data_IF_636375654593
#
_entry.id   IF_636375654593
#
_cell.length_a   1.000
_cell.length_b   1.000
_cell.length_c   1.000
_cell.angle_alpha   90.00
_cell.angle_beta   90.00
_cell.angle_gamma   90.00
#
_symmetry.space_group_name_H-M   'P 1'
#
loop_
_entity.id
_entity.type
_entity.pdbx_description
1 polymer ?
#
# COMPACT_ATOMS: atom_id res chain seq x y z
N UNK A 1 -25.20 14.54 -13.96
CA UNK A 1 -24.20 14.01 -13.26
C UNK A 1 -23.07 14.85 -13.89
N UNK A 2 -22.27 15.58 -13.44
CA UNK A 2 -20.78 15.96 -14.28
C UNK A 2 -19.90 14.84 -14.29
N UNK A 3 -19.07 14.70 -15.69
CA UNK A 3 -18.37 13.41 -15.93
C UNK A 3 -17.34 13.83 -15.37
N UNK A 4 -16.67 12.72 -15.25
CA UNK A 4 -14.66 12.38 -14.44
C UNK A 4 -14.12 13.41 -15.32
N UNK A 5 -13.91 13.53 -16.10
CA UNK A 5 -13.15 14.65 -17.02
C UNK A 5 -13.48 16.29 -16.40
N UNK A 6 -14.33 16.09 -16.06
CA UNK A 6 -15.39 17.34 -15.36
C UNK A 6 -14.25 18.10 -14.14
N UNK A 7 -14.42 16.60 -13.04
CA UNK A 7 -13.55 16.70 -12.01
C UNK A 7 -12.08 16.78 -11.97
N UNK A 8 -11.73 16.27 -13.06
CA UNK A 8 -9.98 16.20 -13.16
C UNK A 8 -9.69 17.68 -13.53
N UNK A 9 -10.29 18.24 -14.77
CA UNK A 9 -10.50 19.49 -14.99
C UNK A 9 -10.31 20.48 -13.92
N UNK A 10 -11.70 20.44 -13.18
CA UNK A 10 -11.88 21.09 -11.32
C UNK A 10 -10.23 21.07 -10.67
N UNK A 11 -9.99 19.78 -10.35
CA UNK A 11 -8.79 19.71 -9.44
C UNK A 11 -7.58 20.02 -10.31
N UNK A 12 -7.36 20.03 -11.41
CA UNK A 12 -6.42 20.69 -12.21
C UNK A 12 -6.09 22.01 -11.77
N UNK A 13 -7.48 22.77 -12.42
CA UNK A 13 -7.83 24.33 -11.49
C UNK A 13 -7.50 24.65 -10.16
N UNK A 14 -8.08 23.94 -9.38
CA UNK A 14 -7.45 23.74 -8.06
C UNK A 14 -6.08 24.02 -7.84
N UNK A 15 -5.47 23.12 -8.39
CA UNK A 15 -3.62 23.21 -8.19
C UNK A 15 -3.18 23.98 -9.02
N UNK A 16 -3.45 24.98 -9.39
CA UNK A 16 -2.72 25.98 -10.20
C UNK A 16 -2.81 27.03 -9.56
N UNK A 17 -3.75 27.27 -8.28
CA UNK A 17 -4.21 28.42 -7.75
C UNK A 17 -2.99 28.88 -6.21
N UNK A 18 -2.82 27.71 -5.74
CA UNK A 18 -2.67 28.18 -4.21
C UNK A 18 -1.05 28.07 -4.10
N UNK A 19 -0.86 28.92 -3.07
CA UNK A 19 0.65 29.11 -2.87
C UNK A 19 0.56 28.87 -1.10
N UNK A 20 1.59 27.69 -0.97
CA UNK A 20 2.66 27.37 -1.82
C UNK A 20 2.21 26.32 -2.80
N UNK A 21 2.48 26.39 -3.95
CA UNK A 21 2.59 25.48 -5.50
C UNK A 21 2.65 24.19 -4.55
N UNK A 22 1.31 22.79 -4.68
CA UNK A 22 0.99 22.00 -4.32
C UNK A 22 2.48 20.79 -4.92
N UNK A 23 3.21 21.39 -5.54
CA UNK A 23 4.11 20.32 -6.23
C UNK A 23 5.76 20.15 -5.20
N UNK A 24 5.85 21.19 -4.76
CA UNK A 24 6.71 21.87 -3.76
C UNK A 24 6.25 20.78 -2.50
N UNK A 25 4.77 21.05 -2.08
CA UNK A 25 4.38 19.96 -0.45
C UNK A 25 4.77 18.07 -1.09
N UNK A 26 4.28 18.00 -2.30
CA UNK A 26 4.28 16.27 -2.80
C UNK A 26 5.52 16.51 -2.84
N UNK A 27 6.17 17.31 -3.27
CA UNK A 27 8.04 16.98 -3.17
C UNK A 27 8.61 16.61 -2.21
N UNK A 28 7.65 17.40 -0.80
CA UNK A 28 8.25 17.18 0.25
C UNK A 28 7.88 15.70 0.49
N UNK A 29 6.63 15.68 0.71
CA UNK A 29 5.73 14.50 0.95
C UNK A 29 6.65 13.10 0.22
N UNK A 30 7.22 12.72 -1.41
CA UNK A 30 7.93 12.22 -1.83
C UNK A 30 9.12 11.89 -1.37
N UNK A 31 9.62 13.13 -0.74
CA UNK A 31 11.31 12.99 0.09
C UNK A 31 11.70 12.43 1.31
N UNK A 32 10.64 12.67 1.81
CA UNK A 32 10.44 12.18 3.29
C UNK A 32 10.40 10.46 2.91
N UNK A 33 9.47 9.97 2.23
CA UNK A 33 8.99 8.71 2.11
C UNK A 33 10.28 7.77 1.32
N UNK A 34 11.22 8.75 0.38
CA UNK A 34 11.79 7.79 -0.35
C UNK A 34 13.27 7.65 0.85
N UNK A 35 13.35 9.15 1.61
CA UNK A 35 14.34 9.40 2.76
C UNK A 35 14.38 8.52 3.70
N UNK A 36 13.42 8.14 3.88
CA UNK A 36 13.18 7.35 5.30
C UNK A 36 13.56 5.62 4.77
N UNK A 37 12.88 4.90 3.10
CA UNK A 37 13.30 3.83 2.96
C UNK A 37 14.93 3.94 2.49
N UNK A 38 15.62 5.28 2.00
CA UNK A 38 17.06 4.73 1.89
C UNK A 38 17.39 4.76 3.36
N UNK A 39 17.22 5.43 4.21
CA UNK A 39 17.96 5.96 5.77
C UNK A 39 17.75 3.91 6.23
N UNK A 40 16.48 3.45 6.16
CA UNK A 40 16.15 2.03 6.26
C UNK A 40 16.76 0.89 6.08
N UNK A 41 17.07 1.43 4.58
CA UNK A 41 18.33 0.39 3.38
C UNK A 41 19.61 0.13 4.08
N UNK A 42 20.00 1.74 4.45
CA UNK A 42 21.51 1.81 4.48
C UNK A 42 21.81 1.21 6.23
N UNK A 43 21.09 1.23 6.79
CA UNK A 43 21.24 0.80 8.33
C UNK A 43 20.55 -0.58 8.44
N UNK A 44 19.46 -1.32 7.58
CA UNK A 44 19.95 -3.07 7.28
C UNK A 44 21.37 -3.04 6.69
N UNK A 45 21.92 -2.55 6.18
CA UNK A 45 22.70 -2.92 5.04
C UNK A 45 24.02 -2.84 6.31
N UNK A 46 24.01 -2.07 7.03
CA UNK A 46 25.01 -1.89 8.45
C UNK A 46 24.70 -2.64 8.80
N UNK A 47 23.66 -3.29 9.32
CA UNK A 47 23.25 -4.13 10.35
C UNK A 47 23.63 -5.36 10.00
N UNK A 48 23.69 -5.98 8.39
CA UNK A 48 23.87 -7.03 7.77
C UNK A 48 25.46 -7.43 7.79
N UNK A 49 26.33 -6.16 7.97
CA UNK A 49 27.79 -6.80 7.93
C UNK A 49 28.15 -7.48 9.14
N UNK A 50 29.15 -8.34 8.77
CA UNK A 50 29.57 -9.07 9.73
C UNK A 50 30.28 -8.67 10.87
N UNK A 51 30.02 -9.01 12.15
CA UNK A 51 30.73 -8.62 13.56
C UNK A 51 32.31 -9.01 13.60
N UNK A 52 33.22 -8.15 13.50
CA UNK A 52 34.47 -8.59 13.78
C UNK A 52 35.03 -9.37 14.38
N UNK A 53 33.70 -9.95 15.71
CA UNK A 53 33.96 -10.69 16.59
C UNK A 53 33.60 -11.88 16.78
N UNK A 54 34.45 -13.05 15.75
CA UNK A 54 34.36 -14.03 15.70
C UNK A 54 34.10 -15.10 17.27
N UNK A 55 33.32 -15.62 17.76
CA UNK A 55 33.01 -16.49 18.89
C UNK A 55 30.91 -17.08 19.11
N UNK A 56 31.21 -17.38 20.24
CA UNK A 56 29.94 -18.35 20.36
C UNK A 56 28.75 -16.91 20.89
N UNK A 57 29.08 -15.71 21.01
CA UNK A 57 28.54 -14.41 21.37
C UNK A 57 27.77 -14.06 20.25
N UNK A 58 28.05 -14.47 18.57
CA UNK A 58 27.31 -14.60 17.92
C UNK A 58 25.90 -14.70 17.50
N UNK A 59 25.50 -15.60 18.07
CA UNK A 59 24.03 -16.36 18.32
C UNK A 59 22.96 -15.19 19.16
N UNK A 60 23.61 -14.30 20.42
CA UNK A 60 22.98 -13.42 20.60
C UNK A 60 22.50 -12.38 20.03
N UNK A 61 23.74 -12.03 19.06
CA UNK A 61 24.12 -10.77 18.52
C UNK A 61 22.96 -10.42 16.81
N UNK A 62 23.16 -12.06 16.61
CA UNK A 62 22.16 -12.06 15.16
C UNK A 62 21.06 -12.13 15.70
N UNK A 63 20.28 -12.93 16.63
CA UNK A 63 18.50 -12.86 17.02
C UNK A 63 18.22 -10.74 17.27
N UNK A 64 19.48 -10.18 17.85
CA UNK A 64 19.34 -9.00 18.38
C UNK A 64 18.98 -8.29 16.92
N UNK A 65 19.96 -8.30 16.14
CA UNK A 65 19.67 -7.35 14.34
C UNK A 65 18.80 -8.10 14.18
N UNK A 66 18.30 -9.36 13.86
CA UNK A 66 17.24 -9.33 13.18
C UNK A 66 15.88 -9.08 13.80
N UNK A 67 15.55 -9.12 15.24
CA UNK A 67 14.57 -8.36 15.99
C UNK A 67 14.51 -6.82 15.72
N UNK A 68 15.84 -6.17 15.62
CA UNK A 68 15.48 -4.34 15.70
C UNK A 68 15.38 -4.58 13.94
N UNK A 69 16.07 -5.34 12.80
CA UNK A 69 15.29 -4.81 12.01
C UNK A 69 13.63 -5.12 11.61
N UNK A 70 13.41 -5.77 12.06
CA UNK A 70 11.68 -6.32 12.25
C UNK A 70 11.22 -5.09 12.96
N UNK A 71 11.35 -4.66 13.95
CA UNK A 71 10.77 -3.34 14.49
C UNK A 71 11.48 -2.10 14.10
N UNK A 72 12.13 -2.07 13.11
CA UNK A 72 12.49 -0.84 12.27
C UNK A 72 11.40 -1.09 10.75
N UNK A 73 11.35 -1.76 10.55
CA UNK A 73 10.69 -2.41 9.44
C UNK A 73 9.12 -2.17 9.88
N UNK A 74 8.45 -2.63 11.49
CA UNK A 74 7.74 -2.41 11.67
C UNK A 74 6.70 -1.35 11.81
N UNK A 75 8.11 -0.25 12.28
CA UNK A 75 8.01 1.10 12.54
C UNK A 75 7.36 2.25 11.45
N UNK A 76 8.61 1.50 10.51
CA UNK A 76 8.12 2.41 8.98
C UNK A 76 6.79 1.74 8.62
N UNK A 77 6.32 0.78 8.44
CA UNK A 77 5.30 0.46 8.09
C UNK A 77 3.73 0.84 9.01
N UNK A 78 3.92 1.51 10.02
CA UNK A 78 3.20 1.95 11.12
C UNK A 78 3.34 3.71 10.58
N UNK A 79 4.61 4.21 11.10
CA UNK A 79 4.51 5.30 10.62
C UNK A 79 3.99 5.86 8.88
N UNK A 80 4.44 5.08 8.09
CA UNK A 80 3.79 5.66 6.58
C UNK A 80 2.32 6.21 6.40
N UNK A 81 1.55 5.33 6.68
CA UNK A 81 -0.08 5.58 6.55
C UNK A 81 -0.53 6.93 6.91
N UNK A 82 0.28 7.10 8.31
CA UNK A 82 0.35 8.22 8.98
C UNK A 82 0.71 9.67 8.07
N UNK A 83 1.48 9.61 7.27
CA UNK A 83 2.68 10.53 6.52
C UNK A 83 1.35 10.44 5.51
N UNK A 84 1.02 9.38 4.82
CA UNK A 84 0.39 9.66 3.58
C UNK A 84 -1.08 10.19 3.55
N UNK A 85 -1.93 10.43 5.48
CA UNK A 85 -2.78 11.08 5.68
C UNK A 85 -2.58 12.44 5.62
N UNK A 86 -1.28 12.68 6.07
CA UNK A 86 -0.99 14.20 6.17
C UNK A 86 -1.30 14.79 4.70
N UNK A 87 -0.97 14.13 3.72
CA UNK A 87 -1.41 14.47 2.00
C UNK A 87 -2.82 14.67 1.71
N UNK A 88 -3.56 13.55 2.47
CA UNK A 88 -5.17 13.62 1.84
C UNK A 88 -5.25 14.64 2.54
N UNK A 89 -5.02 15.29 3.69
CA UNK A 89 -5.56 16.40 4.34
C UNK A 89 -5.16 17.64 3.61
N UNK A 90 -3.90 17.65 3.04
CA UNK A 90 -3.71 19.04 2.40
C UNK A 90 -4.49 19.04 0.87
N UNK A 91 -4.92 17.45 0.44
CA UNK A 91 -5.32 17.31 -0.62
C UNK A 91 -7.22 18.34 -0.66
N UNK A 92 -7.70 17.63 0.17
CA UNK A 92 -9.16 18.30 1.15
C UNK A 92 -8.92 20.08 1.34
N UNK A 93 -7.64 20.74 2.41
CA UNK A 93 -7.55 22.01 2.13
C UNK A 93 -7.71 22.43 0.41
N UNK A 94 -7.06 21.84 -0.47
CA UNK A 94 -7.07 22.58 -1.76
C UNK A 94 -7.91 22.38 -2.32
N UNK A 95 -9.05 20.95 -2.36
CA UNK A 95 -10.64 21.00 -2.64
C UNK A 95 -11.79 21.85 -2.36
N UNK A 96 -11.03 22.07 -1.02
CA UNK A 96 -12.06 23.49 -0.40
C UNK A 96 -11.72 24.88 -1.02
N UNK A 97 -10.34 24.71 -2.00
CA UNK A 97 -9.67 26.19 -2.00
C UNK A 97 -9.09 27.08 -1.01
N UNK A 98 -8.51 26.19 -0.06
CA UNK A 98 -7.68 26.86 0.55
C UNK A 98 -6.52 26.54 0.43
N UNK A 99 -5.02 27.48 0.52
CA UNK A 99 -3.34 27.28 0.51
C UNK A 99 -3.56 26.31 1.84
N UNK A 100 -2.83 24.88 1.26
CA UNK A 100 -1.83 23.99 2.31
C UNK A 100 -0.75 24.07 2.36
N UNK A 101 0.04 24.59 3.92
CA UNK A 101 1.11 24.21 4.24
C UNK A 101 2.54 23.25 4.62
N UNK A 102 3.24 23.39 4.38
CA UNK A 102 4.44 21.88 4.47
C UNK A 102 3.72 20.67 6.13
N UNK A 103 3.47 22.27 7.04
CA UNK A 103 3.09 21.69 8.42
C UNK A 103 2.05 20.73 8.50
N UNK A 104 1.30 20.66 7.25
CA UNK A 104 -0.11 20.23 7.44
C UNK A 104 0.09 19.14 6.93
N UNK A 105 0.99 18.53 6.18
CA UNK A 105 1.52 17.06 6.38
C UNK A 105 1.74 16.48 7.18
N UNK A 106 1.94 17.11 8.99
CA UNK A 106 2.00 16.24 10.05
C UNK A 106 0.79 16.42 10.67
N UNK A 107 -0.52 16.57 9.89
CA UNK A 107 -2.03 16.37 10.38
C UNK A 107 -2.62 14.64 10.42
N UNK A 108 -1.98 14.12 9.91
CA UNK A 108 -1.82 12.85 10.17
C UNK A 108 -1.33 12.21 11.31
N UNK A 109 -0.02 12.44 11.70
CA UNK A 109 0.57 12.10 12.80
C UNK A 109 -0.09 12.52 14.26
N UNK A 110 -0.39 13.88 14.09
CA UNK A 110 -1.58 14.72 14.91
C UNK A 110 -2.57 13.92 15.84
N UNK A 111 -3.47 13.57 14.49
CA UNK A 111 -4.73 12.32 14.65
C UNK A 111 -4.40 11.03 14.82
N UNK A 112 -3.14 10.93 15.24
CA UNK A 112 -2.60 9.60 14.86
C UNK A 112 -3.60 7.94 15.72
N UNK A 113 -4.73 8.46 16.49
CA UNK A 113 -5.02 7.76 17.61
C UNK A 113 -6.10 7.57 16.82
N UNK A 114 -7.21 8.16 16.45
CA UNK A 114 -8.63 8.49 15.82
C UNK A 114 -8.32 7.68 14.13
N UNK A 115 -6.85 7.88 13.48
CA UNK A 115 -6.80 7.04 11.90
C UNK A 115 -6.26 5.47 12.58
N UNK A 116 -4.96 5.63 13.45
CA UNK A 116 -4.50 3.76 13.71
C UNK A 116 -5.94 3.16 14.28
N UNK A 117 -7.09 3.38 15.02
CA UNK A 117 -7.71 2.49 15.32
C UNK A 117 -8.89 2.54 13.71
N UNK A 118 -8.84 3.52 12.74
CA UNK A 118 -9.33 2.95 11.51
C UNK A 118 -8.89 2.04 10.73
N UNK A 119 -6.96 2.16 10.68
CA UNK A 119 -6.65 1.13 10.06
C UNK A 119 -6.47 -0.16 10.75
N UNK A 120 -6.50 -0.28 12.18
CA UNK A 120 -6.69 -1.25 12.98
C UNK A 120 -7.80 -2.36 12.48
N UNK A 121 -9.11 -1.42 12.24
CA UNK A 121 -10.09 -2.02 11.87
C UNK A 121 -10.56 -2.36 10.71
N UNK A 122 -10.04 -1.12 9.62
CA UNK A 122 -9.66 -1.61 7.99
C UNK A 122 -8.69 -3.17 8.33
N UNK A 123 -7.87 -3.76 9.01
CA UNK A 123 -6.82 -4.65 8.74
C UNK A 123 -7.67 -5.91 9.31
N UNK A 124 -8.70 -5.75 10.53
CA UNK A 124 -9.40 -6.47 11.20
C UNK A 124 -10.65 -6.88 10.02
N UNK A 125 -11.27 -6.30 9.12
CA UNK A 125 -12.17 -6.50 7.87
C UNK A 125 -11.06 -7.10 6.60
N UNK A 126 -9.88 -6.58 6.63
CA UNK A 126 -9.37 -7.59 5.33
C UNK A 126 -9.07 -9.04 5.85
N UNK A 127 -8.64 -9.69 7.27
CA UNK A 127 -8.49 -10.84 7.36
C UNK A 127 -9.27 -11.47 7.05
N UNK A 128 -10.54 -11.79 7.49
CA UNK A 128 -11.80 -12.57 6.82
C UNK A 128 -11.72 -12.78 5.65
N UNK A 129 -11.35 -11.48 4.59
CA UNK A 129 -11.53 -11.50 3.29
C UNK A 129 -10.36 -12.48 2.62
N UNK A 130 -8.84 -12.41 3.28
CA UNK A 130 -7.86 -13.05 3.11
C UNK A 130 -8.03 -15.00 3.47
N UNK A 131 -8.76 -15.07 4.33
CA UNK A 131 -9.31 -16.46 4.59
C UNK A 131 -9.97 -17.02 3.51
N UNK A 132 -11.33 -16.09 3.38
CA UNK A 132 -12.08 -16.70 2.50
C UNK A 132 -11.78 -16.79 1.27
N UNK A 133 -11.01 -15.80 0.63
CA UNK A 133 -10.10 -16.03 -0.96
C UNK A 133 -9.45 -17.14 -0.77
N UNK A 134 -8.68 -17.24 0.64
CA UNK A 134 -8.33 -18.62 0.29
C UNK A 134 -8.68 -19.61 0.38
N UNK A 135 -9.58 -19.89 1.44
CA UNK A 135 -10.15 -21.50 1.01
C UNK A 135 -11.08 -21.24 -0.27
N UNK A 136 -11.76 -20.39 -0.77
CA UNK A 136 -12.26 -20.29 -2.30
C UNK A 136 -11.71 -20.72 -3.32
N UNK A 137 -10.19 -20.05 -3.47
CA UNK A 137 -9.20 -20.40 -3.92
C UNK A 137 -8.73 -22.10 -4.19
N UNK A 138 -8.83 -21.86 -2.96
CA UNK A 138 -8.38 -23.94 -2.65
C UNK A 138 -9.07 -24.33 -3.36
N UNK A 139 -10.58 -24.38 -3.09
CA UNK A 139 -11.38 -24.99 -3.85
C UNK A 139 -11.71 -25.06 -4.85
N UNK A 140 -12.03 -24.08 -5.34
CA UNK A 140 -11.86 -24.12 -7.10
C UNK A 140 -10.43 -24.87 -7.76
N UNK A 141 -9.50 -24.04 -6.81
CA UNK A 141 -7.96 -25.04 -7.55
C UNK A 141 -7.63 -26.37 -7.40
N UNK A 142 -8.24 -27.11 -6.33
CA UNK A 142 -8.60 -28.56 -6.13
C UNK A 142 -9.74 -29.43 -7.44
N UNK A 143 -10.84 -28.33 -7.94
CA UNK A 143 -11.59 -28.94 -9.17
C UNK A 143 -10.91 -28.56 -10.55
N UNK A 144 -9.62 -28.29 -10.88
CA UNK A 144 -8.68 -27.87 -11.96
C UNK A 144 -7.94 -29.01 -12.15
N UNK A 145 -7.56 -29.45 -13.66
CA UNK A 145 -6.71 -30.56 -13.77
C UNK A 145 -4.69 -30.12 -12.90
N UNK A 146 -4.94 -28.79 -12.56
CA UNK A 146 -3.51 -28.17 -12.37
C UNK A 146 -3.47 -28.63 -10.69
N UNK A 147 -4.53 -29.20 -9.96
CA UNK A 147 -4.51 -29.35 -8.72
C UNK A 147 -3.17 -31.09 -9.04
N UNK A 148 -3.75 -32.16 -9.84
CA UNK A 148 -2.76 -33.39 -10.20
C UNK A 148 -1.28 -32.94 -10.16
N UNK A 149 -0.97 -31.58 -10.77
CA UNK A 149 0.27 -31.64 -11.09
C UNK A 149 1.46 -31.30 -9.74
N UNK A 150 0.25 -30.61 -8.62
CA UNK A 150 0.79 -29.96 -7.45
C UNK A 150 0.89 -31.07 -6.58
N UNK A 151 -0.11 -32.37 -6.81
CA UNK A 151 -0.20 -33.50 -5.64
C UNK A 151 1.15 -34.42 -6.07
N UNK A 152 1.53 -34.75 -7.63
CA UNK A 152 2.43 -35.15 -7.88
C UNK A 152 3.67 -34.93 -7.18
N UNK A 153 4.14 -33.41 -6.96
CA UNK A 153 4.91 -33.16 -6.83
C UNK A 153 4.78 -33.27 -4.97
N UNK A 154 3.51 -33.01 -4.46
CA UNK A 154 3.50 -33.25 -2.93
C UNK A 154 3.44 -34.73 -2.31
N UNK A 155 3.12 -35.93 -2.71
CA UNK A 155 3.14 -36.89 -3.20
C UNK A 155 4.28 -37.29 -2.37
N UNK A 156 5.56 -37.62 -3.04
CA UNK A 156 7.39 -37.58 -2.44
C UNK A 156 7.23 -37.05 -0.65
N UNK A 157 6.79 -36.01 -0.90
CA UNK A 157 7.35 -35.37 0.41
C UNK A 157 6.71 -35.63 1.62
N UNK A 158 5.16 -35.74 1.23
CA UNK A 158 4.11 -36.45 2.52
C UNK A 158 4.78 -38.05 2.84
N UNK A 159 5.27 -39.00 1.90
CA UNK A 159 5.87 -40.13 2.13
C UNK A 159 7.30 -39.83 2.60
N UNK A 160 8.35 -39.18 2.78
CA UNK A 160 9.22 -39.08 2.85
C UNK A 160 9.65 -38.90 4.67
N UNK A 161 10.65 -39.43 5.18
CA UNK A 161 11.18 -39.54 6.23
C UNK A 161 11.49 -38.37 6.65
N UNK A 162 12.14 -37.38 6.07
CA UNK A 162 12.87 -36.42 6.07
C UNK A 162 11.95 -35.22 4.98
N UNK A 163 10.91 -34.54 5.12
CA UNK A 163 10.07 -33.80 4.47
C UNK A 163 11.62 -32.36 4.37
N UNK A 164 12.04 -32.09 4.85
CA UNK A 164 12.58 -30.85 4.49
C UNK A 164 13.52 -31.10 3.47
N UNK A 165 14.43 -31.96 3.64
CA UNK A 165 15.36 -32.68 2.73
C UNK A 165 15.01 -33.13 1.60
N UNK A 166 13.81 -33.70 1.25
CA UNK A 166 12.74 -34.19 0.44
C UNK A 166 12.78 -32.61 -0.26
N UNK A 167 11.82 -31.90 0.00
CA UNK A 167 12.01 -30.41 -0.30
C UNK A 167 13.04 -29.77 -1.03
N UNK A 168 14.20 -29.75 -0.69
CA UNK A 168 15.13 -29.43 -0.86
C UNK A 168 15.59 -30.03 -2.33
N UNK A 169 15.50 -30.59 -2.60
CA UNK A 169 15.65 -31.78 -3.99
C UNK A 169 14.37 -31.19 -5.24
N UNK A 170 13.35 -30.51 -4.69
CA UNK A 170 12.41 -30.26 -5.89
C UNK A 170 12.90 -29.08 -6.36
N UNK A 171 13.46 -28.57 -7.67
CA UNK A 171 13.35 -27.74 -8.59
C UNK A 171 12.30 -26.60 -8.42
N UNK A 172 12.64 -25.85 -7.90
CA UNK A 172 11.82 -24.68 -7.65
C UNK A 172 11.21 -24.03 -8.51
N UNK A 173 12.00 -24.11 -10.19
CA UNK A 173 10.87 -23.93 -10.85
C UNK A 173 9.35 -24.25 -11.18
N UNK A 174 9.86 -26.16 -10.75
CA UNK A 174 8.92 -26.99 -10.44
C UNK A 174 7.74 -26.86 -9.39
N UNK A 175 8.10 -26.27 -8.53
CA UNK A 175 6.96 -26.26 -7.19
C UNK A 175 6.87 -24.84 -7.53
N UNK A 176 7.18 -23.43 -8.09
CA UNK A 176 6.56 -22.51 -7.96
C UNK A 176 5.40 -22.46 -9.21
N UNK A 177 5.95 -23.31 -10.62
CA UNK A 177 4.73 -23.34 -11.69
C UNK A 177 3.61 -24.50 -10.99
N UNK A 178 3.92 -25.19 -10.21
CA UNK A 178 2.50 -25.74 -9.69
C UNK A 178 1.98 -25.02 -8.98
N UNK A 179 2.51 -23.90 -7.88
CA UNK A 179 1.41 -23.22 -6.73
C UNK A 179 1.52 -21.83 -7.60
N UNK A 180 1.51 -21.11 -8.60
CA UNK A 180 1.74 -19.98 -8.96
C UNK A 180 -0.03 -20.22 -9.68
N UNK A 181 -0.48 -21.11 -10.37
CA UNK A 181 -1.72 -20.59 -10.52
C UNK A 181 -2.98 -20.35 -9.50
N UNK A 182 -2.66 -21.14 -8.35
CA UNK A 182 -3.69 -21.47 -6.81
C UNK A 182 -3.18 -19.46 -6.71
N UNK A 183 -1.90 -19.08 -6.25
CA UNK A 183 -1.72 -17.68 -6.08
C UNK A 183 -2.43 -17.16 -6.87
N UNK A 184 -2.15 -16.92 -7.72
CA UNK A 184 -3.08 -15.96 -9.24
C UNK A 184 -5.01 -16.06 -8.97
N UNK A 185 -5.26 -17.23 -9.07
CA UNK A 185 -6.98 -17.44 -8.61
C UNK A 185 -7.11 -16.58 -7.19
N UNK A 186 -6.32 -17.18 -6.17
CA UNK A 186 -6.44 -16.70 -4.75
C UNK A 186 -6.69 -14.92 -4.73
N UNK A 187 -5.27 -14.29 -5.72
CA UNK A 187 -5.27 -13.19 -6.19
C UNK A 187 -6.77 -12.31 -6.75
N UNK A 188 -6.99 -12.79 -7.46
CA UNK A 188 -8.36 -12.66 -8.31
C UNK A 188 -9.75 -12.53 -7.18
N UNK A 189 -9.62 -13.33 -6.78
CA UNK A 189 -10.69 -13.64 -5.72
C UNK A 189 -10.08 -12.66 -4.52
N UNK A 190 -9.48 -12.70 -3.93
CA UNK A 190 -8.97 -11.49 -3.17
C UNK A 190 -9.47 -9.96 -3.53
N UNK A 191 -9.03 -9.76 -4.96
CA UNK A 191 -8.97 -8.25 -5.76
C UNK A 191 -10.67 -7.83 -6.00
N UNK A 192 -11.48 -8.94 -5.95
CA UNK A 192 -13.01 -8.96 -6.01
C UNK A 192 -13.80 -8.41 -5.06
N UNK A 193 -13.54 -9.31 -3.75
CA UNK A 193 -13.98 -9.08 -2.57
C UNK A 193 -13.31 -7.92 -1.72
N UNK A 194 -12.15 -8.03 -2.46
CA UNK A 194 -11.69 -6.41 -1.64
C UNK A 194 -12.32 -5.02 -2.31
N UNK A 195 -12.67 -4.86 -3.55
CA UNK A 195 -13.55 -4.12 -4.15
C UNK A 195 -14.86 -4.10 -3.81
N UNK A 196 -15.44 -5.41 -3.50
CA UNK A 196 -16.41 -5.36 -3.12
C UNK A 196 -16.89 -4.49 -1.01
N UNK A 197 -15.67 -4.67 -0.55
CA UNK A 197 -16.08 -4.52 0.89
C UNK A 197 -15.00 -3.22 1.09
N UNK A 198 -13.39 -3.33 0.85
CA UNK A 198 -12.56 -2.23 0.96
C UNK A 198 -12.60 -0.82 0.57
N UNK A 199 -13.53 -0.87 -1.22
CA UNK A 199 -14.07 0.33 -1.37
C UNK A 199 -15.03 1.29 -0.69
N UNK A 200 -15.72 0.46 0.02
CA UNK A 200 -16.75 1.26 0.95
C UNK A 200 -16.46 1.92 1.66
N UNK A 201 -15.44 1.37 2.15
CA UNK A 201 -14.72 2.18 3.69
C UNK A 201 -13.01 3.26 3.13
N UNK A 202 -13.17 3.36 1.71
CA UNK A 202 -12.14 4.18 0.94
C UNK A 202 -12.44 5.61 1.65
N UNK A 203 -13.53 6.07 1.83
CA UNK A 203 -13.95 7.67 2.27
C UNK A 203 -13.52 7.93 3.76
N UNK A 204 -13.76 6.49 4.80
CA UNK A 204 -13.43 7.03 6.08
C UNK A 204 -12.24 7.39 6.44
N UNK A 205 -10.54 8.10 5.67
CA UNK A 205 -10.35 8.45 5.49
C UNK A 205 -10.12 10.32 6.05
N UNK A 206 -10.56 10.55 4.68
CA UNK A 206 -11.44 11.56 4.85
C UNK A 206 -12.30 12.34 5.75
N UNK A 207 -13.14 10.98 6.08
CA UNK A 207 -14.48 11.80 7.04
C UNK A 207 -13.48 12.28 8.23
N UNK A 208 -12.50 11.29 8.50
CA UNK A 208 -11.47 11.89 10.22
C UNK A 208 -10.76 13.21 9.69
N UNK A 209 -9.97 13.22 8.56
CA UNK A 209 -9.13 13.80 8.27
C UNK A 209 -10.12 15.63 8.12
N UNK A 210 -11.13 15.77 7.30
CA UNK A 210 -11.85 16.43 7.46
C UNK A 210 -12.64 16.74 8.81
N UNK A 211 -12.79 16.59 9.76
CA UNK A 211 -13.19 16.41 11.56
C UNK A 211 -14.22 15.99 11.43
N UNK A 212 -15.17 15.65 10.47
CA UNK A 212 -16.59 14.99 10.05
C UNK A 212 -17.24 14.41 11.74
N UNK A 213 -15.89 13.33 11.71
CA UNK A 213 -15.88 12.53 12.96
C UNK A 213 -14.73 12.18 13.51
N UNK A 214 -14.21 12.13 14.72
CA UNK A 214 -13.47 11.41 15.50
C UNK A 214 -13.18 10.26 15.50
N UNK A 215 -14.66 9.23 15.71
CA UNK A 215 -14.61 7.92 15.90
C UNK A 215 -14.89 6.96 14.72
N UNK A 216 -13.76 5.80 14.44
CA UNK A 216 -13.18 5.12 13.48
C UNK A 216 -14.52 4.55 12.65
N UNK A 217 -15.12 3.47 14.02
CA UNK A 217 -16.36 2.85 13.72
C UNK A 217 -17.28 3.59 12.69
N UNK A 218 -17.61 5.10 13.38
CA UNK A 218 -18.79 5.55 12.88
C UNK A 218 -18.19 6.33 11.54
N UNK A 219 -16.72 7.00 11.37
CA UNK A 219 -16.44 6.94 9.90
C UNK A 219 -16.26 5.74 8.85
N UNK A 220 -15.94 4.51 9.30
CA UNK A 220 -16.33 3.58 8.42
C UNK A 220 -18.07 3.67 8.17
N UNK A 221 -18.84 3.76 9.02
CA UNK A 221 -20.27 3.60 8.49
C UNK A 221 -20.78 4.71 7.68
N UNK A 222 -20.23 5.50 8.26
CA UNK A 222 -20.66 6.70 7.51
C UNK A 222 -20.08 6.52 5.67
N UNK A 223 -18.73 5.87 5.71
CA UNK A 223 -18.06 6.15 4.46
C UNK A 223 -19.36 4.97 3.66
N UNK A 224 -19.66 3.80 4.31
CA UNK A 224 -20.28 2.88 3.50
C UNK A 224 -21.84 2.78 3.20
N UNK A 225 -22.43 4.51 3.90
CA UNK A 225 -23.49 5.33 3.81
C UNK A 225 -23.82 5.86 2.24
N UNK A 226 -21.90 6.65 2.55
CA UNK A 226 -21.93 7.84 1.60
C UNK A 226 -21.93 7.07 -0.01
N UNK A 227 -21.28 5.65 -0.17
CA UNK A 227 -20.77 4.72 -1.52
C UNK A 227 -21.37 3.70 -1.48
N UNK A 228 -22.68 3.44 -0.77
CA UNK A 228 -23.61 2.87 -1.21
C UNK A 228 -24.21 3.21 -2.78
N UNK A 229 -23.99 2.46 -3.13
CA UNK A 229 -24.55 2.46 -4.59
C UNK A 229 -23.73 3.04 -6.01
N UNK A 230 -22.56 3.71 -5.07
CA UNK A 230 -21.50 4.60 -5.88
C UNK A 230 -20.67 3.75 -6.19
N UNK A 231 -20.15 2.46 -5.70
CA UNK A 231 -18.88 1.60 -5.28
C UNK A 231 -18.04 1.95 -7.06
N UNK A 232 -19.27 1.24 -8.11
CA UNK A 232 -18.78 1.39 -9.34
C UNK A 232 -18.25 2.91 -10.10
N UNK A 233 -18.66 4.08 -9.35
CA UNK A 233 -18.38 5.24 -9.67
C UNK A 233 -17.08 5.54 -9.39
N UNK A 234 -17.01 5.18 -8.26
CA UNK A 234 -15.08 5.12 -7.72
C UNK A 234 -14.26 4.41 -8.19
N UNK A 235 -14.64 3.42 -8.57
CA UNK A 235 -13.80 2.22 -9.30
C UNK A 235 -13.09 2.70 -10.38
N UNK A 236 -14.39 3.37 -11.52
CA UNK A 236 -14.59 3.53 -12.47
C UNK A 236 -13.30 5.31 -12.78
N UNK A 237 -13.54 6.05 -11.34
CA UNK A 237 -12.53 6.96 -11.14
C UNK A 237 -11.28 6.84 -10.75
N UNK A 238 -11.04 5.38 -10.53
CA UNK A 238 -9.29 4.55 -10.22
C UNK A 238 -9.26 3.95 -11.08
N UNK A 239 -9.97 3.57 -11.88
CA UNK A 239 -9.69 3.14 -13.72
C UNK A 239 -8.98 4.21 -14.55
N UNK A 240 -9.29 5.52 -14.35
CA UNK A 240 -8.83 6.71 -14.88
C UNK A 240 -7.61 7.02 -14.42
N UNK A 241 -6.82 6.69 -13.54
CA UNK A 241 -5.08 6.91 -13.04
C UNK A 241 -4.40 5.46 -13.19
N UNK A 242 -5.10 4.42 -14.09
CA UNK A 242 -4.90 3.00 -14.36
C UNK A 242 -3.24 3.47 -14.74
N UNK A 243 -2.80 4.12 -15.15
CA UNK A 243 -1.17 4.31 -15.92
C UNK A 243 -0.29 4.38 -14.66
N UNK A 244 -1.07 5.22 -13.28
CA UNK A 244 -0.47 5.41 -12.36
C UNK A 244 -0.58 4.43 -11.27
N UNK A 245 -1.12 3.76 -11.46
CA UNK A 245 -1.22 2.25 -10.56
C UNK A 245 -0.12 1.40 -11.50
N UNK A 246 -0.60 1.48 -12.86
CA UNK A 246 0.25 0.00 -13.70
C UNK A 246 2.10 0.69 -13.33
N UNK A 247 2.38 2.20 -13.68
CA UNK A 247 4.08 2.59 -13.10
C UNK A 247 4.33 2.14 -11.85
N UNK A 248 3.68 2.16 -10.76
CA UNK A 248 3.83 2.01 -9.89
C UNK A 248 3.77 0.09 -9.20
N UNK A 249 3.04 -0.36 -10.17
CA UNK A 249 3.03 -2.11 -10.09
C UNK A 249 4.39 -2.37 -10.76
N UNK A 250 4.43 -1.72 -12.50
CA UNK A 250 6.07 -2.02 -12.65
C UNK A 250 7.33 -1.71 -11.60
N UNK A 251 7.18 -0.46 -11.35
CA UNK A 251 8.78 -0.35 -10.48
C UNK A 251 8.55 -1.20 -8.86
N UNK A 252 7.50 -2.01 -8.83
CA UNK A 252 7.76 -2.84 -7.57
C UNK A 252 7.89 -4.28 -8.37
N UNK A 253 7.51 -4.84 -9.19
CA UNK A 253 8.09 -5.47 -10.07
C UNK A 253 9.50 -5.70 -10.52
N UNK A 254 10.31 -4.49 -10.65
CA UNK A 254 11.42 -4.40 -10.93
C UNK A 254 12.35 -4.84 -9.05
N UNK A 255 11.83 -5.03 -8.58
CA UNK A 255 12.63 -5.41 -7.29
C UNK A 255 12.53 -6.78 -7.15
N UNK A 256 11.88 -7.57 -7.82
CA UNK A 256 11.51 -8.92 -8.37
C UNK A 256 12.98 -9.63 -8.67
N UNK A 257 13.35 -8.70 -10.21
CA UNK A 257 14.56 -8.76 -11.29
C UNK A 257 15.86 -9.56 -10.69
N UNK A 258 16.23 -9.01 -9.80
CA UNK A 258 17.83 -9.37 -8.94
C UNK A 258 17.39 -11.03 -8.43
N UNK A 259 16.50 -11.37 -8.38
CA UNK A 259 15.94 -12.65 -7.85
C UNK A 259 15.93 -13.43 -8.71
N UNK A 260 16.06 -13.32 -9.71
CA UNK A 260 16.37 -13.95 -11.19
C UNK A 260 17.84 -14.11 -11.80
N UNK A 261 18.42 -12.64 -11.30
CA UNK A 261 20.02 -13.17 -11.69
C UNK A 261 20.80 -14.31 -11.25
N UNK A 262 22.31 -14.48 -11.83
CA UNK A 262 23.37 -14.80 -11.21
C UNK A 262 23.97 -14.76 -10.26
N UNK A 263 24.15 -15.25 -9.79
CA UNK A 263 24.78 -15.10 -7.87
C UNK A 263 25.78 -13.73 -7.69
N UNK A 264 26.93 -14.01 -8.86
CA UNK A 264 27.39 -12.80 -9.58
C UNK A 264 27.28 -11.48 -9.64
N UNK A 265 26.53 -11.05 -10.30
CA UNK A 265 25.42 -10.07 -10.73
C UNK A 265 24.28 -9.42 -9.84
N UNK A 266 24.04 -10.47 -8.93
CA UNK A 266 22.76 -10.41 -7.96
C UNK A 266 23.01 -8.80 -7.24
N UNK A 267 24.02 -8.38 -6.73
CA UNK A 267 24.55 -7.57 -5.86
C UNK A 267 24.17 -6.22 -6.73
N UNK A 268 24.72 -6.13 -7.51
CA UNK A 268 24.81 -4.62 -8.49
C UNK A 268 23.61 -4.71 -8.86
N UNK A 269 23.20 -5.13 -9.47
CA UNK A 269 21.80 -5.48 -10.37
C UNK A 269 20.68 -5.30 -9.36
N UNK A 270 20.58 -5.76 -8.01
CA UNK A 270 19.58 -5.55 -7.14
C UNK A 270 20.21 -3.81 -5.88
N UNK A 271 20.99 -3.69 -6.58
CA UNK A 271 21.41 -2.09 -6.25
C UNK A 271 20.93 -0.94 -7.31
N UNK A 272 20.96 -1.31 -8.36
CA UNK A 272 20.56 -0.51 -9.74
C UNK A 272 18.95 -0.69 -9.22
N UNK A 273 18.17 -1.82 -9.38
CA UNK A 273 16.86 -1.64 -9.50
C UNK A 273 16.65 -1.30 -8.42
N UNK A 274 16.98 -0.94 -7.63
CA UNK A 274 16.68 -0.42 -6.07
C UNK A 274 17.01 1.43 -6.31
N UNK A 275 17.95 1.75 -6.77
CA UNK A 275 17.79 3.27 -6.87
C UNK A 275 16.73 3.29 -7.99
N UNK A 276 16.84 2.58 -9.27
CA UNK A 276 15.40 3.06 -10.03
C UNK A 276 14.15 2.82 -9.41
N UNK A 277 14.13 2.16 -8.64
CA UNK A 277 12.55 1.86 -7.54
C UNK A 277 12.18 3.17 -7.32
N UNK A 278 13.69 3.69 -6.01
CA UNK A 278 13.54 4.78 -5.52
C UNK A 278 13.51 6.29 -6.40
N UNK A 279 14.17 6.40 -7.60
CA UNK A 279 13.56 7.66 -8.38
C UNK A 279 12.71 7.57 -9.03
N UNK A 280 12.26 6.35 -9.44
CA UNK A 280 10.60 6.41 -10.14
C UNK A 280 9.95 6.59 -9.31
N UNK A 281 9.71 5.90 -7.94
CA UNK A 281 9.42 5.83 -7.03
C UNK A 281 8.62 7.23 -6.82
N UNK A 282 9.64 8.27 -6.12
CA UNK A 282 10.03 9.54 -5.85
C UNK A 282 9.31 10.74 -7.17
N UNK A 283 9.59 10.58 -8.57
CA UNK A 283 9.09 11.26 -9.45
C UNK A 283 7.48 10.79 -10.09
N UNK A 284 7.14 9.61 -9.62
CA UNK A 284 5.66 9.49 -9.66
C UNK A 284 5.22 10.01 -8.86
N UNK A 285 5.06 10.15 -7.30
CA UNK A 285 4.72 10.20 -6.34
C UNK A 285 3.98 12.12 -6.41
N UNK A 286 5.52 12.63 -6.42
CA UNK A 286 5.89 14.22 -7.44
C UNK A 286 5.15 14.68 -8.11
N UNK A 287 4.97 14.33 -8.99
CA UNK A 287 4.21 14.43 -10.44
C UNK A 287 2.55 14.87 -10.04
N UNK A 288 2.21 13.12 -9.71
CA UNK A 288 0.81 12.54 -9.82
C UNK A 288 0.33 12.60 -8.46
N UNK A 289 0.85 12.34 -7.25
CA UNK A 289 -0.01 12.05 -6.32
C UNK A 289 -0.69 13.14 -5.59
N UNK A 290 -0.28 14.36 -6.20
CA UNK A 290 -1.67 15.17 -5.62
C UNK A 290 -2.51 15.74 -6.29
N UNK A 291 -2.37 15.35 -7.60
CA UNK A 291 -3.78 15.27 -8.89
C UNK A 291 -4.57 13.91 -8.40
N UNK A 292 -4.42 12.92 -8.39
CA UNK A 292 -4.79 11.84 -7.65
C UNK A 292 -5.70 12.00 -6.86
N UNK A 293 -4.99 12.62 -5.36
CA UNK A 293 -5.90 12.89 -3.83
C UNK A 293 -6.60 14.23 -4.37
N UNK A 294 -5.90 15.27 -4.46
CA UNK A 294 -7.77 15.87 -5.43
C UNK A 294 -8.75 15.69 -5.83
N UNK A 295 -8.60 15.10 -6.79
CA UNK A 295 -9.65 14.32 -7.66
C UNK A 295 -10.43 13.69 -6.04
N UNK A 296 -9.57 12.70 -5.70
CA UNK A 296 -11.25 11.77 -4.22
C UNK A 296 -11.32 12.85 -3.08
N UNK A 297 -10.62 13.85 -2.73
CA UNK A 297 -10.70 14.92 -1.83
C UNK A 297 -12.51 15.58 -2.58
N UNK A 298 -11.97 15.99 -4.12
CA UNK A 298 -13.35 16.43 -4.37
C UNK A 298 -14.31 15.75 -4.69
N UNK A 299 -14.04 14.43 -5.28
CA UNK A 299 -15.23 13.49 -4.91
C UNK A 299 -16.08 13.36 -3.54
N UNK A 300 -15.02 13.30 -2.23
CA UNK A 300 -15.75 13.20 -1.54
C UNK A 300 -16.30 14.54 -1.00
N UNK A 301 -16.28 15.30 -0.88
CA UNK A 301 -16.56 16.57 -0.84
C UNK A 301 -18.44 16.83 -1.43
N UNK A 302 -18.45 16.38 -2.42
CA UNK A 302 -19.47 16.59 -3.08
C UNK A 302 -20.79 15.50 -3.36
N UNK A 303 -19.77 14.16 -2.32
CA UNK A 303 -21.23 12.95 -1.60
C UNK A 303 -21.02 13.08 -0.10
N UNK A 304 -20.35 14.24 0.37
CA UNK A 304 -20.92 14.83 1.16
C UNK A 304 -22.39 15.79 1.71
N UNK A 305 -23.38 15.51 2.52
CA UNK A 305 -24.90 16.38 2.39
C UNK A 305 -23.82 17.74 3.06
N UNK A 306 -24.44 18.71 1.60
CA UNK A 306 -24.00 20.10 2.46
C UNK A 306 -24.28 20.24 3.77
N UNK A 307 -23.31 20.71 4.82
CA UNK A 307 -23.08 20.67 6.01
C UNK A 307 -23.30 22.18 5.79
N UNK A 308 -24.53 22.97 7.32
CA UNK A 308 -24.86 23.88 6.85
C UNK A 308 -22.90 24.76 7.27
N UNK A 309 -22.67 25.70 6.66
CA UNK A 309 -21.55 26.46 6.60
C UNK A 309 -20.91 27.29 8.19
N UNK A 310 -21.21 26.67 8.97
CA UNK A 310 -20.86 27.38 10.52
C UNK A 310 -20.22 26.25 11.03
N UNK A 311 -18.98 25.13 10.41
CA UNK A 311 -18.34 25.17 11.62
C UNK A 311 -16.97 25.89 11.45
N UNK A 312 -16.64 26.89 12.38
CA UNK A 312 -15.24 27.30 12.17
C UNK A 312 -13.79 26.38 12.70
N UNK A 313 -13.60 25.69 11.85
CA UNK A 313 -12.62 25.35 12.25
C UNK A 313 -10.98 25.97 13.13
N UNK A 314 -11.13 25.99 14.46
CA UNK A 314 -10.32 26.52 15.70
C UNK A 314 -9.00 25.61 15.25
#
# INVERSE_FOLDING_TARGET
MQSFSQIKQQARKVLETPQPAPGKITAIHSGVIVGAAVILTVLQFLLSLPSPAGGLSNLGASAFWETLQTLLSLANSLILPFWQAGLVFCAILWARGHSAQPRELTQGLRRWGSLLRLYLLKGILLLPLLMVSGYAASFLFVLTPLSRNLMEILEPLMSAEDPLTALSQIPTTQLLGAILPLFVLMGIILCVLFVAVMYRCRLADYLILSGTTNSALMALGLSRQLLRGHVLELLRLDLTFWWFYGASLVLNLLMLLPAFALPESQTVLSLVCYGVYLAGTFLLYWKTRAKVETVYALYFLRKLPSAPENTNFA
#
